data_IF_215505779439
#
_entry.id   IF_215505779439
#
_cell.length_a   1.000
_cell.length_b   1.000
_cell.length_c   1.000
_cell.angle_alpha   90.00
_cell.angle_beta   90.00
_cell.angle_gamma   90.00
#
_symmetry.space_group_name_H-M   'P 1'
#
loop_
_entity.id
_entity.type
_entity.pdbx_description
1 polymer ?
#
# COMPACT_ATOMS: atom_id res chain seq x y z
N UNK A 1 -9.22 6.86 29.05
CA UNK A 1 -8.62 6.75 27.58
C UNK A 1 -7.39 6.72 27.42
N UNK A 2 -6.67 5.14 26.97
CA UNK A 2 -5.37 4.77 26.88
C UNK A 2 -4.96 5.92 25.73
N UNK A 3 -3.91 6.58 26.59
CA UNK A 3 -2.68 7.28 25.20
C UNK A 3 -1.91 5.95 24.68
N UNK A 4 -1.45 5.74 23.57
CA UNK A 4 -0.45 5.94 22.69
C UNK A 4 1.06 6.05 23.30
N UNK A 5 1.81 4.88 23.47
CA UNK A 5 3.41 5.30 23.66
C UNK A 5 3.92 5.04 22.01
N UNK A 6 4.73 5.84 21.63
CA UNK A 6 5.41 5.38 20.30
C UNK A 6 6.93 5.27 21.27
N UNK A 7 7.41 4.25 20.97
CA UNK A 7 9.25 4.02 21.34
C UNK A 7 9.71 4.92 20.62
N UNK A 8 10.02 6.27 20.99
CA UNK A 8 11.22 7.29 20.00
C UNK A 8 12.68 6.67 20.12
N UNK A 9 13.29 5.29 20.49
CA UNK A 9 14.29 5.17 20.02
C UNK A 9 14.68 4.03 18.56
N UNK A 10 12.91 3.95 17.93
CA UNK A 10 12.99 3.17 16.88
C UNK A 10 13.42 4.05 16.07
N UNK A 11 14.18 2.97 14.44
CA UNK A 11 14.59 3.69 13.80
C UNK A 11 14.16 4.40 12.58
N UNK A 12 12.61 3.77 12.17
CA UNK A 12 11.85 4.15 12.19
C UNK A 12 10.56 4.94 12.43
N UNK A 13 9.94 5.98 11.47
CA UNK A 13 8.94 6.22 12.32
C UNK A 13 7.35 5.78 11.96
N UNK A 14 7.75 5.13 10.70
CA UNK A 14 6.62 4.67 9.97
C UNK A 14 6.58 3.31 9.43
N UNK A 15 6.42 2.15 9.76
CA UNK A 15 6.67 0.85 8.77
C UNK A 15 5.13 1.02 8.06
N UNK A 16 4.93 0.94 6.61
CA UNK A 16 4.10 0.47 5.86
C UNK A 16 3.88 -0.60 5.45
N UNK A 17 2.80 -1.75 5.77
CA UNK A 17 2.13 -2.69 4.85
C UNK A 17 1.26 -2.69 3.91
N UNK A 18 1.45 -2.71 2.23
CA UNK A 18 0.25 -2.98 1.64
C UNK A 18 0.64 -2.76 -0.18
N UNK A 19 -0.25 -2.02 -0.73
CA UNK A 19 -0.03 -2.21 -2.09
C UNK A 19 0.82 -1.16 -2.79
N UNK A 20 1.56 -1.42 -3.68
CA UNK A 20 1.91 -0.21 -4.26
C UNK A 20 1.56 -0.50 -6.18
N UNK A 21 1.55 0.68 -6.85
CA UNK A 21 0.44 0.52 -8.12
C UNK A 21 1.70 1.15 -9.08
N UNK A 22 0.95 1.35 -10.08
CA UNK A 22 1.42 2.63 -11.35
C UNK A 22 -0.08 3.38 -11.40
N UNK A 23 0.00 4.97 -10.95
CA UNK A 23 -1.07 5.23 -11.72
C UNK A 23 -0.86 6.74 -13.10
N UNK A 24 -1.69 6.13 -14.28
CA UNK A 24 -1.24 6.35 -15.43
C UNK A 24 -2.73 7.79 -15.21
N UNK A 25 -1.99 9.27 -15.21
CA UNK A 25 -3.15 10.30 -14.86
C UNK A 25 -2.70 11.21 -17.02
N UNK A 26 -4.22 11.28 -16.91
CA UNK A 26 -4.34 12.30 -18.62
C UNK A 26 -3.05 13.62 -18.15
N UNK A 27 -2.24 13.36 -19.03
CA UNK A 27 -1.09 14.59 -19.15
C UNK A 27 -1.99 16.09 -19.20
N UNK A 28 -1.41 16.53 -18.43
CA UNK A 28 -2.13 18.53 -18.67
C UNK A 28 -2.93 19.04 -19.99
N UNK A 29 -2.02 18.28 -20.87
CA UNK A 29 -2.27 19.33 -22.45
C UNK A 29 -3.53 18.39 -23.16
N UNK A 30 -4.05 17.03 -22.49
CA UNK A 30 -4.72 16.47 -22.76
C UNK A 30 -6.22 17.17 -22.78
N UNK A 31 -6.29 17.83 -21.17
CA UNK A 31 -7.78 18.52 -20.53
C UNK A 31 -8.71 17.56 -20.16
N UNK A 32 -9.89 17.76 -20.35
CA UNK A 32 -10.99 16.76 -19.82
C UNK A 32 -11.22 16.28 -20.93
N UNK A 33 -11.69 14.95 -21.07
CA UNK A 33 -12.30 14.37 -21.79
C UNK A 33 -12.43 12.69 -21.49
N UNK A 34 -13.31 12.01 -22.07
CA UNK A 34 -13.42 10.60 -22.09
C UNK A 34 -12.20 10.13 -22.41
N UNK A 35 -11.71 8.73 -21.39
CA UNK A 35 -10.35 8.17 -21.36
C UNK A 35 -10.42 7.62 -22.93
N UNK A 36 -11.31 7.08 -22.99
CA UNK A 36 -10.81 6.57 -24.98
C UNK A 36 -10.37 7.13 -25.55
N UNK A 37 -10.22 9.25 -25.25
CA UNK A 37 -9.65 9.52 -26.29
C UNK A 37 -8.44 9.86 -25.76
N UNK A 38 -8.18 9.77 -24.37
CA UNK A 38 -6.82 10.16 -24.20
C UNK A 38 -5.57 9.97 -24.77
N UNK A 39 -5.07 10.50 -24.94
CA UNK A 39 -3.90 9.77 -25.31
C UNK A 39 -2.44 10.15 -25.04
N UNK A 40 -1.61 10.65 -24.48
CA UNK A 40 -0.67 10.84 -23.57
C UNK A 40 -1.34 10.63 -21.98
N UNK A 41 -0.26 9.80 -21.39
CA UNK A 41 -0.30 10.15 -19.54
C UNK A 41 0.75 10.41 -19.02
N UNK A 42 0.88 10.90 -18.25
CA UNK A 42 1.83 10.61 -16.97
C UNK A 42 1.61 9.83 -16.35
N UNK A 43 2.59 9.15 -15.67
CA UNK A 43 3.48 7.97 -14.72
C UNK A 43 3.66 8.58 -13.49
N UNK A 44 2.85 7.90 -12.40
CA UNK A 44 2.93 8.04 -11.40
C UNK A 44 3.06 6.99 -10.44
N UNK A 45 3.77 6.85 -8.89
CA UNK A 45 3.70 5.87 -8.05
C UNK A 45 2.20 6.17 -7.54
N UNK A 46 1.81 4.92 -7.31
CA UNK A 46 -0.15 4.78 -6.82
C UNK A 46 -0.25 3.69 -5.89
N UNK A 47 -0.81 4.00 -5.05
CA UNK A 47 -1.53 2.73 -3.80
C UNK A 47 -0.95 3.66 -2.33
N UNK A 48 -2.44 3.48 -1.33
CA UNK A 48 -2.68 4.51 -0.46
C UNK A 48 -1.48 4.15 0.52
N UNK A 49 -0.74 2.85 0.64
CA UNK A 49 0.30 2.87 1.43
C UNK A 49 1.33 3.83 0.97
N UNK A 50 2.16 3.64 -0.27
CA UNK A 50 2.93 4.30 -1.04
C UNK A 50 2.89 5.95 -1.15
N UNK A 51 1.83 6.42 -1.24
CA UNK A 51 1.46 7.77 -1.05
C UNK A 51 1.79 7.96 0.08
N UNK A 52 1.12 7.29 0.77
CA UNK A 52 1.71 7.90 2.79
C UNK A 52 2.75 7.57 3.32
N UNK A 53 3.24 6.68 2.62
CA UNK A 53 5.42 6.46 2.75
C UNK A 53 5.52 8.04 1.77
N UNK A 54 5.49 8.57 1.05
CA UNK A 54 5.94 9.33 0.22
C UNK A 54 5.06 10.99 0.91
N UNK A 55 4.34 10.91 1.68
CA UNK A 55 4.18 11.69 2.24
C UNK A 55 4.58 11.76 3.61
N UNK A 56 5.30 11.02 4.43
CA UNK A 56 5.60 10.68 5.45
C UNK A 56 6.93 11.77 5.78
N UNK A 57 8.06 11.12 4.47
CA UNK A 57 9.18 11.13 4.34
C UNK A 57 9.67 12.67 4.01
N UNK A 58 8.20 13.53 2.88
CA UNK A 58 8.30 14.91 3.03
C UNK A 58 8.14 15.92 4.30
N UNK A 59 7.43 15.47 5.07
CA UNK A 59 7.50 15.68 6.18
C UNK A 59 8.64 15.27 7.10
N UNK A 60 10.03 14.98 6.48
CA UNK A 60 10.92 14.79 7.52
C UNK A 60 11.31 13.55 8.39
N UNK A 61 10.34 12.99 8.11
CA UNK A 61 9.97 11.37 9.28
C UNK A 61 10.47 10.36 7.96
N UNK A 62 11.28 9.09 8.74
CA UNK A 62 11.50 7.98 8.46
C UNK A 62 10.41 6.86 8.22
N UNK A 63 10.45 6.75 6.83
CA UNK A 63 9.49 5.41 6.15
C UNK A 63 10.24 4.01 6.08
N UNK A 64 9.70 3.04 6.03
CA UNK A 64 9.97 1.87 5.59
C UNK A 64 8.43 1.05 5.25
N UNK A 65 8.97 0.60 3.72
CA UNK A 65 8.24 -0.22 2.94
C UNK A 65 7.79 -1.58 2.84
N UNK A 66 6.99 -2.58 3.35
CA UNK A 66 6.97 -4.32 3.30
C UNK A 66 5.73 -4.05 2.13
N UNK A 67 6.12 -4.65 0.88
CA UNK A 67 5.67 -5.21 -0.02
C UNK A 67 6.00 -5.59 -1.15
N UNK A 68 5.04 -5.75 -2.33
CA UNK A 68 5.87 -6.64 -3.45
C UNK A 68 5.68 -5.82 -5.05
N UNK A 69 6.84 -5.96 -5.58
CA UNK A 69 6.62 -5.35 -7.07
C UNK A 69 7.13 -6.22 -8.37
N UNK A 70 6.15 -6.06 -9.19
CA UNK A 70 6.83 -6.85 -10.79
C UNK A 70 8.09 -6.79 -10.75
N UNK A 71 8.88 -8.00 -11.48
CA UNK A 71 10.16 -8.33 -11.90
C UNK A 71 10.07 -7.86 -13.44
N UNK A 72 9.86 -6.27 -13.82
CA UNK A 72 10.09 -5.47 -14.98
C UNK A 72 9.93 -4.08 -14.57
N UNK A 73 10.41 -3.30 -15.54
CA UNK A 73 10.68 -1.85 -15.56
C UNK A 73 9.38 -1.33 -14.86
N UNK A 74 8.43 -1.65 -14.53
CA UNK A 74 7.43 -0.72 -13.43
C UNK A 74 7.61 -1.27 -11.99
N UNK A 75 8.79 -2.58 -11.87
CA UNK A 75 8.87 -2.69 -10.23
C UNK A 75 10.53 -2.05 -10.05
N UNK A 76 11.17 -1.82 -11.21
CA UNK A 76 12.67 -0.76 -11.14
C UNK A 76 11.82 0.43 -10.81
N UNK A 77 10.74 1.30 -11.60
CA UNK A 77 10.59 2.65 -11.45
C UNK A 77 9.90 3.03 -9.73
N UNK A 78 9.18 1.93 -9.33
CA UNK A 78 8.72 2.34 -8.05
C UNK A 78 9.94 2.22 -7.04
N UNK A 79 10.82 0.94 -7.28
CA UNK A 79 12.10 0.92 -6.56
C UNK A 79 12.70 2.74 -6.13
N UNK A 80 13.46 2.77 -7.81
CA UNK A 80 13.85 4.12 -7.74
C UNK A 80 13.27 5.15 -7.00
N UNK A 81 11.87 5.28 -7.68
CA UNK A 81 10.77 6.36 -6.83
C UNK A 81 11.00 6.22 -5.22
N UNK A 82 11.25 4.90 -4.32
CA UNK A 82 11.09 5.38 -3.29
C UNK A 82 12.46 5.42 -2.81
N UNK A 83 13.68 5.09 -3.59
CA UNK A 83 14.89 5.40 -2.69
C UNK A 83 15.19 7.03 -2.92
N UNK A 84 14.84 7.44 -4.06
CA UNK A 84 14.84 9.25 -4.36
C UNK A 84 14.14 9.92 -3.37
N UNK A 85 12.96 9.11 -2.78
CA UNK A 85 11.77 9.19 -1.52
C UNK A 85 12.28 9.70 -0.17
N UNK A 86 13.88 8.79 -0.16
CA UNK A 86 14.28 8.22 1.45
C UNK A 86 13.44 7.42 2.02
N UNK A 87 12.58 6.67 1.14
CA UNK A 87 11.95 5.17 1.88
C UNK A 87 12.94 3.94 1.43
N UNK A 88 12.57 3.32 2.80
CA UNK A 88 13.56 2.22 3.07
C UNK A 88 13.00 0.91 2.07
N UNK A 89 13.25 0.42 1.20
CA UNK A 89 12.94 -0.78 0.12
C UNK A 89 13.80 -2.01 0.38
N UNK A 90 14.31 -2.00 1.67
CA UNK A 90 15.00 -3.35 1.86
C UNK A 90 14.12 -4.42 2.17
N UNK A 91 12.90 -4.76 2.13
CA UNK A 91 11.48 -5.70 2.64
C UNK A 91 10.56 -4.75 1.06
N UNK A 92 11.47 -4.85 0.11
CA UNK A 92 10.40 -4.51 -1.08
C UNK A 92 10.80 -6.14 -1.62
N UNK A 93 10.03 -7.04 -1.98
CA UNK A 93 10.42 -8.07 -2.75
C UNK A 93 9.85 -8.28 -4.28
N UNK A 94 10.35 -9.05 -4.88
CA UNK A 94 10.11 -9.20 -6.38
C UNK A 94 9.07 -10.40 -6.51
N UNK A 95 8.25 -10.77 -7.87
CA UNK A 95 7.52 -11.72 -7.85
C UNK A 95 8.10 -12.03 -9.28
N UNK A 96 8.22 -13.50 -9.70
CA UNK A 96 8.94 -13.65 -10.60
C UNK A 96 8.61 -15.11 -10.93
N UNK A 97 7.14 -15.10 -11.36
CA UNK A 97 6.38 -15.97 -11.57
C UNK A 97 5.07 -15.30 -12.78
N UNK A 98 5.93 -13.77 -13.12
CA UNK A 98 5.38 -13.24 -14.45
C UNK A 98 3.85 -11.92 -13.56
N UNK A 99 3.50 -11.73 -12.49
CA UNK A 99 3.02 -11.00 -12.12
C UNK A 99 3.27 -9.95 -12.24
N UNK A 100 2.22 -8.51 -12.47
CA UNK A 100 2.38 -7.34 -12.62
C UNK A 100 2.21 -6.29 -11.15
N UNK A 101 2.04 -4.97 -11.59
CA UNK A 101 1.98 -3.77 -10.90
C UNK A 101 0.92 -3.75 -11.36
N UNK A 102 -0.15 -3.29 -10.35
CA UNK A 102 -1.87 -2.90 -10.15
C UNK A 102 -1.12 -1.33 -11.74
N UNK A 103 -2.56 -1.12 -12.42
CA UNK A 103 -2.17 -0.39 -13.18
C UNK A 103 -3.40 0.69 -12.88
N UNK A 104 -3.41 2.00 -13.10
CA UNK A 104 -4.49 2.97 -12.45
C UNK A 104 -4.67 4.00 -13.63
N UNK A 105 -5.69 3.78 -14.46
CA UNK A 105 -5.95 5.19 -15.67
C UNK A 105 -7.01 5.74 -14.98
N UNK A 106 -6.41 7.35 -14.57
CA UNK A 106 -7.83 8.11 -14.18
C UNK A 106 -8.31 8.77 -15.80
N UNK A 107 -9.88 8.70 -15.08
CA UNK A 107 -10.69 9.45 -16.77
C UNK A 107 -11.18 11.05 -15.77
N UNK A 108 -10.53 12.05 -16.41
CA UNK A 108 -11.29 13.21 -15.92
C UNK A 108 -12.17 14.08 -16.96
N UNK A 109 -13.19 13.78 -16.48
CA UNK A 109 -14.76 14.38 -17.93
C UNK A 109 -14.97 16.20 -17.13
N UNK A 110 -14.37 16.49 -15.84
CA UNK A 110 -14.57 17.76 -15.53
C UNK A 110 -13.42 17.95 -14.15
N UNK A 111 -13.81 19.65 -13.79
CA UNK A 111 -12.51 19.84 -12.71
C UNK A 111 -13.70 18.96 -11.30
N UNK A 112 -14.62 18.39 -11.21
CA UNK A 112 -15.42 17.82 -10.08
C UNK A 112 -15.59 16.83 -10.55
N UNK A 113 -15.52 15.86 -12.14
CA UNK A 113 -16.12 14.60 -12.52
C UNK A 113 -15.04 13.95 -12.70
N UNK A 114 -14.72 12.38 -12.17
CA UNK A 114 -13.37 12.13 -12.28
C UNK A 114 -13.71 10.68 -11.81
N UNK A 115 -13.54 9.44 -12.88
CA UNK A 115 -13.36 8.21 -12.75
C UNK A 115 -12.08 7.09 -12.73
N UNK A 116 -11.89 6.00 -12.32
CA UNK A 116 -10.88 5.22 -12.40
C UNK A 116 -10.87 4.18 -13.21
N UNK A 117 -9.90 3.35 -14.12
CA UNK A 117 -10.09 2.23 -14.73
C UNK A 117 -8.82 1.49 -13.73
N UNK A 118 -9.12 0.12 -13.35
CA UNK A 118 -7.83 -0.27 -12.66
C UNK A 118 -7.73 -1.45 -13.21
N UNK A 119 -6.44 -2.09 -13.87
CA UNK A 119 -6.23 -3.77 -13.73
C UNK A 119 -5.36 -3.78 -13.12
N UNK A 120 -6.18 -4.88 -12.39
CA UNK A 120 -5.88 -5.56 -11.07
C UNK A 120 -5.63 -7.50 -11.24
N UNK A 121 -5.61 -7.55 -12.48
CA UNK A 121 -5.40 -9.02 -12.99
C UNK A 121 -3.74 -9.54 -12.62
N UNK A 122 -3.85 -11.29 -11.53
CA UNK A 122 -2.40 -11.61 -11.56
C UNK A 122 -1.59 -10.10 -11.01
N UNK A 123 -1.78 -9.79 -9.68
CA UNK A 123 -0.87 -8.58 -9.29
C UNK A 123 0.13 -8.91 -8.06
N UNK A 124 1.30 -7.90 -8.06
CA UNK A 124 2.09 -8.17 -7.61
C UNK A 124 1.99 -7.79 -5.46
N UNK A 125 1.33 -6.83 -5.76
CA UNK A 125 0.66 -6.76 -4.32
C UNK A 125 0.01 -7.63 -3.33
N UNK A 126 -0.62 -8.21 -4.38
CA UNK A 126 -1.47 -9.84 -3.53
C UNK A 126 -0.40 -10.59 -3.66
N UNK A 127 0.67 -10.98 -4.04
CA UNK A 127 1.55 -12.06 -3.79
C UNK A 127 2.56 -12.49 -3.00
N UNK A 128 2.60 -10.75 -2.23
CA UNK A 128 2.75 -10.79 -0.53
C UNK A 128 2.99 -12.00 0.36
N UNK A 129 3.64 -12.89 1.16
CA UNK A 129 3.56 -13.75 1.78
C UNK A 129 4.18 -14.07 3.44
N UNK A 130 3.17 -14.86 3.97
CA UNK A 130 4.30 -14.85 5.19
C UNK A 130 5.65 -14.88 5.37
N UNK A 131 6.17 -15.37 3.97
CA UNK A 131 7.95 -15.33 4.02
C UNK A 131 8.82 -13.98 4.24
N UNK A 132 8.01 -12.87 3.57
CA UNK A 132 8.08 -11.73 3.33
C UNK A 132 8.32 -11.01 5.08
N UNK A 133 7.23 -11.15 5.96
CA UNK A 133 7.23 -10.60 7.00
C UNK A 133 8.62 -11.28 7.67
N UNK A 134 9.03 -9.91 8.22
CA UNK A 134 10.15 -9.94 9.40
C UNK A 134 9.84 -9.28 10.56
N UNK A 135 10.17 -9.57 12.05
CA UNK A 135 9.89 -9.53 13.08
C UNK A 135 10.75 -8.21 13.63
N UNK A 136 12.26 -8.08 12.68
CA UNK A 136 12.67 -7.30 13.55
C UNK A 136 12.14 -5.82 12.63
N UNK A 137 12.12 -6.18 11.50
CA UNK A 137 11.65 -4.74 10.87
C UNK A 137 10.58 -4.14 11.06
N UNK A 138 9.56 -4.78 11.70
CA UNK A 138 8.12 -4.47 12.48
C UNK A 138 8.34 -3.95 13.87
N UNK A 139 9.53 -4.38 14.27
CA UNK A 139 9.74 -4.48 15.52
C UNK A 139 10.81 -2.49 15.23
N UNK A 140 11.56 -2.54 14.21
CA UNK A 140 12.29 -0.83 14.01
C UNK A 140 11.19 0.35 13.95
N UNK A 141 9.91 -0.05 13.44
CA UNK A 141 8.83 0.91 13.31
C UNK A 141 8.39 1.28 14.48
N UNK A 142 8.62 2.96 14.82
CA UNK A 142 7.65 3.28 15.84
C UNK A 142 5.51 3.17 15.88
N UNK A 143 5.34 2.70 14.65
CA UNK A 143 4.33 2.40 14.04
C UNK A 143 4.58 1.23 13.00
N UNK A 144 3.57 0.50 13.01
CA UNK A 144 2.94 -0.31 11.93
C UNK A 144 1.77 0.13 10.73
N UNK A 145 1.49 0.58 10.10
CA UNK A 145 0.64 0.83 9.03
C UNK A 145 -0.12 -0.17 8.37
N UNK A 146 -0.90 -0.32 8.55
CA UNK A 146 -1.59 -1.74 7.36
C UNK A 146 -2.70 -0.90 6.96
N UNK A 147 -2.68 -1.45 4.96
CA UNK A 147 -3.45 -1.02 4.11
C UNK A 147 -4.62 -2.16 4.19
N UNK A 148 -5.94 -2.06 4.53
CA UNK A 148 -7.30 -3.09 4.19
C UNK A 148 -7.14 -3.71 2.63
N UNK A 149 -6.18 -3.02 1.70
CA UNK A 149 -6.45 -3.73 -0.02
C UNK A 149 -5.90 -4.73 -0.01
N UNK A 150 -4.55 -4.88 1.28
CA UNK A 150 -3.68 -6.21 1.28
C UNK A 150 -4.41 -7.28 1.92
N UNK A 151 -5.83 -7.13 2.62
CA UNK A 151 -6.54 -8.67 3.23
C UNK A 151 -7.47 -9.32 1.71
N UNK A 152 -7.30 -8.26 0.97
CA UNK A 152 -8.16 -8.82 -0.55
C UNK A 152 -8.15 -10.52 -1.00
N UNK A 153 -7.02 -10.63 -1.09
CA UNK A 153 -6.78 -12.15 -1.28
C UNK A 153 -5.54 -12.46 -0.49
N UNK A 154 -5.61 -13.95 -0.83
CA UNK A 154 -4.17 -14.99 0.12
C UNK A 154 -3.39 -14.99 -1.54
N UNK A 155 -2.07 -14.92 -1.19
CA UNK A 155 -1.24 -15.15 0.32
C UNK A 155 -1.07 -13.59 0.99
N UNK A 156 -1.54 -12.07 0.39
CA UNK A 156 -1.24 -11.20 1.04
C UNK A 156 -2.17 -11.18 2.49
N UNK A 157 -3.47 -11.71 2.57
CA UNK A 157 -3.88 -11.66 3.54
C UNK A 157 -3.45 -12.47 5.00
N UNK A 158 -2.68 -13.42 4.65
CA UNK A 158 -1.90 -14.21 5.71
C UNK A 158 -0.88 -13.34 6.22
N UNK A 159 -0.29 -12.77 4.72
CA UNK A 159 0.98 -12.07 5.44
C UNK A 159 0.55 -10.46 6.39
N UNK A 160 0.10 -10.29 6.14
CA UNK A 160 -0.92 -9.48 7.34
C UNK A 160 -1.13 -9.71 8.53
N UNK A 161 -1.53 -10.87 8.45
CA UNK A 161 -2.15 -11.40 9.94
C UNK A 161 -1.31 -11.85 10.69
N UNK A 162 0.19 -12.20 10.00
CA UNK A 162 1.61 -12.66 10.25
C UNK A 162 2.06 -11.01 10.68
N UNK A 163 2.14 -10.06 10.68
CA UNK A 163 2.64 -8.70 10.53
C UNK A 163 2.01 -8.30 11.83
N UNK A 164 0.69 -8.06 12.14
CA UNK A 164 -0.51 -7.76 13.04
C UNK A 164 0.27 -9.16 14.46
N UNK A 165 0.37 -10.35 14.15
CA UNK A 165 0.72 -10.69 15.52
C UNK A 165 2.50 -10.30 15.48
N UNK A 166 3.56 -9.83 14.70
CA UNK A 166 4.64 -9.51 14.95
C UNK A 166 4.50 -8.26 15.95
N UNK A 167 3.77 -7.20 15.09
CA UNK A 167 3.28 -6.16 15.95
C UNK A 167 2.79 -5.91 17.21
N UNK A 168 2.25 -7.10 17.57
CA UNK A 168 1.45 -7.27 18.89
C UNK A 168 2.80 -8.00 19.94
N UNK A 169 3.66 -8.55 19.27
CA UNK A 169 4.77 -9.21 20.21
C UNK A 169 6.07 -8.26 20.39
N UNK A 170 6.09 -7.66 19.62
CA UNK A 170 6.77 -6.57 19.67
C UNK A 170 6.11 -5.09 20.63
N UNK A 171 4.70 -5.22 20.60
CA UNK A 171 4.41 -3.92 21.37
C UNK A 171 4.49 -2.63 20.05
N UNK A 172 4.49 -2.99 19.05
CA UNK A 172 4.55 -1.79 17.94
C UNK A 172 2.80 -1.40 17.60
N UNK A 173 2.82 -0.42 17.75
CA UNK A 173 1.09 0.32 17.63
C UNK A 173 0.69 0.31 15.87
N UNK A 174 0.09 -0.66 15.75
CA UNK A 174 -0.78 -0.69 14.61
C UNK A 174 -1.76 0.25 14.94
N UNK A 175 -1.33 1.03 13.11
CA UNK A 175 -2.60 1.72 12.36
C UNK A 175 -3.23 1.12 11.25
N UNK A 176 -4.63 1.02 11.55
CA UNK A 176 -5.02 0.44 9.89
C UNK A 176 -5.65 1.08 9.47
N UNK A 177 -5.56 1.50 7.98
CA UNK A 177 -5.97 1.99 7.07
C UNK A 177 -7.05 1.60 6.07
N UNK A 178 -8.29 1.82 6.22
CA UNK A 178 -9.24 0.53 5.76
C UNK A 178 -9.46 0.39 4.19
N UNK A 179 -8.57 1.97 3.22
CA UNK A 179 -8.65 2.21 2.10
C UNK A 179 -9.98 0.79 1.71
N UNK A 180 -11.28 0.84 1.61
CA UNK A 180 -12.08 0.10 0.92
C UNK A 180 -12.24 0.46 -0.71
N UNK A 181 -12.10 -0.96 -1.17
CA UNK A 181 -12.19 -0.96 -2.48
C UNK A 181 -13.27 -1.97 -2.84
N UNK A 182 -14.37 -2.23 -3.24
CA UNK A 182 -15.23 -3.18 -3.26
C UNK A 182 -14.98 -4.07 -4.38
N UNK A 183 -14.28 -3.87 -5.75
CA UNK A 183 -14.24 -4.01 -6.74
C UNK A 183 -13.05 -5.70 -6.09
N UNK A 184 -12.11 -5.45 -5.40
CA UNK A 184 -11.08 -6.37 -4.55
C UNK A 184 -11.52 -7.81 -3.97
N UNK A 185 -13.18 -7.78 -3.79
CA UNK A 185 -13.29 -8.30 -3.04
C UNK A 185 -14.94 -9.29 -3.64
N UNK A 186 -15.00 -10.64 -3.24
CA UNK A 186 -15.62 -11.33 -3.86
C UNK A 186 -17.20 -11.17 -2.67
N UNK A 187 -17.05 -10.92 -1.88
CA UNK A 187 -18.41 -10.70 -1.08
C UNK A 187 -17.94 -9.69 -0.09
N UNK A 188 -19.71 -9.88 0.68
CA UNK A 188 -19.25 -8.26 1.80
C UNK A 188 -18.65 -9.12 2.86
N UNK A 189 -18.83 -10.54 3.26
CA UNK A 189 -18.78 -11.53 4.60
C UNK A 189 -17.12 -11.74 4.43
N UNK A 190 -16.42 -12.05 3.27
CA UNK A 190 -15.33 -11.69 3.52
C UNK A 190 -14.58 -10.82 4.51
N UNK A 191 -15.19 -9.17 3.50
CA UNK A 191 -14.68 -8.23 4.27
C UNK A 191 -15.02 -8.11 5.35
N UNK A 192 -16.37 -8.20 5.71
CA UNK A 192 -16.60 -8.20 7.62
C UNK A 192 -15.41 -9.18 8.08
N UNK A 193 -15.29 -10.46 7.99
CA UNK A 193 -14.31 -11.24 8.76
C UNK A 193 -12.60 -10.27 8.93
N UNK A 194 -12.45 -10.25 7.47
CA UNK A 194 -10.93 -9.70 7.45
C UNK A 194 -10.61 -8.80 8.37
N UNK A 195 -11.15 -7.74 7.74
CA UNK A 195 -11.41 -6.25 8.44
C UNK A 195 -11.15 -6.14 9.70
N UNK A 196 -12.90 -6.78 10.54
CA UNK A 196 -12.82 -6.84 11.99
C UNK A 196 -11.64 -7.31 12.47
N UNK A 197 -10.96 -8.91 12.17
CA UNK A 197 -9.83 -8.99 12.71
C UNK A 197 -8.81 -8.54 13.22
N UNK A 198 -8.53 -7.08 11.94
CA UNK A 198 -7.42 -6.15 11.60
C UNK A 198 -7.96 -5.17 12.97
N UNK A 199 -8.94 -4.95 12.70
CA UNK A 199 -9.51 -3.72 13.80
C UNK A 199 -9.48 -3.85 14.63
N UNK A 200 -10.04 -5.04 15.35
CA UNK A 200 -9.88 -5.60 16.94
C UNK A 200 -8.60 -5.30 17.48
N UNK A 201 -7.24 -5.86 16.33
CA UNK A 201 -6.01 -5.64 16.84
C UNK A 201 -5.27 -4.21 16.85
N UNK A 202 -6.25 -2.94 16.25
CA UNK A 202 -5.37 -2.07 15.77
C UNK A 202 -5.60 -0.79 16.50
N UNK A 203 -4.84 -0.40 16.79
CA UNK A 203 -4.73 0.94 18.16
C UNK A 203 -5.39 2.11 17.46
N UNK A 204 -5.24 2.60 16.20
CA UNK A 204 -6.09 3.43 15.16
C UNK A 204 -6.62 2.83 13.80
N UNK A 205 -7.83 3.28 13.75
CA UNK A 205 -8.33 2.47 12.48
C UNK A 205 -8.40 4.15 11.79
N UNK A 206 -8.36 4.45 10.40
CA UNK A 206 -8.42 5.28 9.47
C UNK A 206 -9.39 5.06 8.24
N UNK A 207 -10.05 5.73 7.71
CA UNK A 207 -10.85 5.62 6.98
C UNK A 207 -12.02 6.66 6.40
N UNK A 208 -12.09 6.69 4.99
CA UNK A 208 -12.95 7.79 4.78
C UNK A 208 -14.35 7.04 3.88
#
# INVERSE_FOLDING_TARGET
MKYLNFDTNRPYDLILLGRVAIDLNPAVSEGFKPLKNVSHFEKYVGGSPANIACGVTRHGMKAGFIGKVSDDQFGDFVTDYFNDHNIDTSHITRCTNGEKLGLTFTEMLSSTESSILMYRNCIADLQLSVDDIDEDYIASGKALLISGTALAQSPSREAVLKAVMFAKKTNTPIIFDIDYREYNWKNEDEISIYYSIVANEADIIMGS
#
